data_IF_687645616794
#
_entry.id   IF_687645616794
#
_cell.length_a   1.000
_cell.length_b   1.000
_cell.length_c   1.000
_cell.angle_alpha   90.00
_cell.angle_beta   90.00
_cell.angle_gamma   90.00
#
_symmetry.space_group_name_H-M   'P 1'
#
loop_
_entity.id
_entity.type
_entity.pdbx_description
1 polymer ?
#
# COMPACT_ATOMS: atom_id res chain seq x y z
N UNK A 1 -0.18 12.96 -0.89
CA UNK A 1 0.88 12.14 -1.66
C UNK A 1 0.11 10.65 -1.82
N UNK A 2 0.56 10.24 -2.97
CA UNK A 2 -0.21 9.01 -3.48
C UNK A 2 -0.59 8.00 -2.84
N UNK A 3 -0.04 7.67 -1.52
CA UNK A 3 -1.28 6.70 -0.80
C UNK A 3 -2.67 7.50 -0.11
N UNK A 4 -2.58 8.65 -0.34
CA UNK A 4 -3.55 9.74 -0.06
C UNK A 4 -5.14 9.54 -1.00
N UNK A 5 -4.76 9.22 -2.26
CA UNK A 5 -5.55 9.16 -3.54
C UNK A 5 -6.11 7.54 -3.74
N UNK A 6 -5.58 6.69 -3.10
CA UNK A 6 -6.02 5.50 -3.06
C UNK A 6 -7.19 5.33 -2.39
N UNK A 7 -8.39 5.10 -3.03
CA UNK A 7 -10.01 4.68 -2.75
C UNK A 7 -9.69 3.79 -1.80
N UNK A 8 -10.56 3.74 -0.42
CA UNK A 8 -10.65 2.60 0.65
C UNK A 8 -8.96 2.32 1.52
N UNK A 9 -8.14 3.24 0.87
CA UNK A 9 -6.57 3.37 1.99
C UNK A 9 -6.99 4.43 3.08
N UNK A 10 -8.01 3.95 3.76
CA UNK A 10 -8.39 4.68 4.73
C UNK A 10 -6.80 5.01 6.02
N UNK A 11 -6.61 6.03 7.10
CA UNK A 11 -5.10 6.18 7.73
C UNK A 11 -5.18 4.77 8.72
N UNK A 12 -5.83 4.24 9.45
CA UNK A 12 -5.43 3.21 9.90
C UNK A 12 -4.55 1.94 8.86
N UNK A 13 -4.98 1.97 7.82
CA UNK A 13 -4.21 0.59 6.91
C UNK A 13 -2.79 1.29 6.51
N UNK A 14 -2.81 2.88 6.19
CA UNK A 14 -1.57 3.32 5.53
C UNK A 14 -0.30 3.32 6.95
N UNK A 15 -0.89 3.66 7.80
CA UNK A 15 -0.27 3.77 9.05
C UNK A 15 0.24 1.97 9.20
N UNK A 16 -0.59 0.59 9.09
CA UNK A 16 -0.08 -0.63 9.17
C UNK A 16 0.89 -0.60 8.13
N UNK A 17 0.61 -0.54 6.76
CA UNK A 17 1.71 -0.55 6.09
C UNK A 17 3.19 0.09 6.07
N UNK A 18 3.27 1.91 6.47
CA UNK A 18 4.12 2.49 6.94
C UNK A 18 5.09 2.01 7.87
N UNK A 19 3.98 0.95 9.27
CA UNK A 19 4.93 0.08 10.24
C UNK A 19 5.41 -1.31 9.76
N UNK A 20 4.63 -1.37 8.91
CA UNK A 20 5.16 -2.88 8.43
C UNK A 20 6.66 -2.82 7.73
N UNK A 21 6.36 -1.81 6.76
CA UNK A 21 7.48 -1.60 5.74
C UNK A 21 8.62 -0.94 6.05
N UNK A 22 8.67 0.24 7.04
CA UNK A 22 9.18 0.60 7.95
C UNK A 22 9.65 2.35 6.88
N UNK A 23 8.36 2.90 6.12
CA UNK A 23 7.86 4.24 5.80
C UNK A 23 7.53 4.21 4.31
N UNK A 24 7.55 4.78 3.85
CA UNK A 24 6.68 4.88 2.58
C UNK A 24 7.78 4.21 1.64
N UNK A 25 9.46 4.67 1.64
CA UNK A 25 10.28 3.53 0.57
C UNK A 25 9.97 2.13 0.97
N UNK A 26 9.63 1.77 1.81
CA UNK A 26 9.49 0.00 2.16
C UNK A 26 8.29 -0.02 1.40
N UNK A 27 7.17 0.75 1.10
CA UNK A 27 5.69 0.51 0.77
C UNK A 27 6.27 0.68 -0.54
N UNK A 28 6.71 1.60 -1.47
CA UNK A 28 7.03 1.93 -2.62
C UNK A 28 7.83 0.29 -2.94
N UNK A 29 8.66 -0.17 -2.48
CA UNK A 29 9.47 -1.04 -2.95
C UNK A 29 8.37 -2.69 -2.62
N UNK A 30 7.03 -2.32 -2.04
CA UNK A 30 6.47 -4.22 -1.76
C UNK A 30 5.77 -4.40 -3.03
N UNK A 31 5.51 -5.61 -3.13
CA UNK A 31 4.71 -6.14 -4.14
C UNK A 31 3.83 -6.10 -4.28
N UNK A 32 2.59 -6.48 -5.00
CA UNK A 32 1.13 -6.41 -4.72
C UNK A 32 1.12 -7.55 -3.75
N UNK A 33 1.77 -9.00 -3.33
CA UNK A 33 1.99 -9.99 -2.32
C UNK A 33 1.95 -9.67 -1.11
N UNK A 34 3.21 -8.68 -1.03
CA UNK A 34 3.48 -8.27 0.37
C UNK A 34 2.39 -7.46 0.95
N UNK A 35 1.84 -6.57 -0.33
CA UNK A 35 1.14 -5.51 0.36
C UNK A 35 -0.39 -6.00 1.00
N UNK A 36 -0.18 -7.37 0.46
CA UNK A 36 -1.75 -8.60 1.20
C UNK A 36 -1.35 -8.94 2.09
N UNK A 37 0.15 -9.01 2.91
CA UNK A 37 0.37 -9.78 4.24
C UNK A 37 -0.16 -8.70 5.40
N UNK A 38 -0.07 -7.47 4.95
CA UNK A 38 -0.72 -6.45 6.01
C UNK A 38 -1.69 -6.78 6.69
N UNK A 39 -2.59 -6.57 7.67
CA UNK A 39 -3.40 -6.84 7.94
C UNK A 39 -4.69 -5.61 7.51
N UNK A 40 -5.68 -6.29 7.01
CA UNK A 40 -6.74 -5.51 6.17
C UNK A 40 -6.63 -4.77 5.34
N UNK A 41 -5.01 -5.13 4.46
CA UNK A 41 -5.56 -4.95 3.29
C UNK A 41 -5.51 -6.33 2.43
N UNK A 42 -6.90 -6.50 1.60
CA UNK A 42 -6.90 -7.35 0.79
C UNK A 42 -6.35 -7.48 -0.58
N UNK A 43 -6.29 -7.98 -1.50
CA UNK A 43 -5.50 -8.31 -2.21
C UNK A 43 -6.24 -7.59 -3.93
N UNK A 44 -7.52 -6.27 -3.77
CA UNK A 44 -7.94 -5.42 -4.49
C UNK A 44 -7.61 -4.17 -3.81
N UNK A 45 -7.38 -4.29 -2.41
CA UNK A 45 -6.38 -3.13 -2.07
C UNK A 45 -5.18 -2.82 -2.22
N UNK A 46 -4.43 -3.97 -2.15
CA UNK A 46 -3.29 -4.42 -2.71
C UNK A 46 -2.81 -3.55 -3.76
N UNK A 47 -3.33 -4.11 -4.75
CA UNK A 47 -3.46 -3.88 -6.16
C UNK A 47 -3.32 -2.34 -6.47
N UNK A 48 -4.49 -2.12 -5.93
CA UNK A 48 -5.07 -0.40 -6.41
C UNK A 48 -3.56 0.34 -5.68
N UNK A 49 -2.97 0.31 -4.35
CA UNK A 49 -2.04 0.66 -3.59
C UNK A 49 -0.70 0.58 -4.53
N UNK A 50 -0.64 -0.47 -5.00
CA UNK A 50 0.50 -1.13 -6.10
C UNK A 50 0.55 0.16 -6.96
N UNK A 51 -0.81 -0.01 -8.23
CA UNK A 51 -0.45 0.58 -9.40
C UNK A 51 -0.70 2.08 -8.83
N UNK A 52 -0.87 2.82 -7.62
CA UNK A 52 -0.40 3.91 -7.25
C UNK A 52 0.80 4.61 -7.03
N UNK A 53 1.59 3.51 -6.71
CA UNK A 53 2.73 3.77 -6.22
C UNK A 53 3.67 3.71 -7.41
N UNK A 54 3.28 2.85 -8.24
CA UNK A 54 3.65 2.57 -9.97
C UNK A 54 3.24 2.76 -11.05
N UNK A 55 2.67 4.11 -11.26
CA UNK A 55 2.17 4.65 -12.26
C UNK A 55 3.60 4.53 -13.52
N UNK A 56 3.17 3.02 -14.31
CA UNK A 56 3.52 2.98 -15.83
C UNK A 56 4.24 2.20 -15.59
N UNK A 57 4.00 0.75 -14.52
CA UNK A 57 4.92 -0.79 -14.51
C UNK A 57 3.85 -1.90 -15.17
#
# INVERSE_FOLDING_TARGET
SVLEVVPGLGPARRRALLKHFGGLQGVMRAGVADLTQVAGIGTTLARSVYDHLHPGS
#
